data_IF_594107995145
#
_entry.id   IF_594107995145
#
_cell.length_a   1.000
_cell.length_b   1.000
_cell.length_c   1.000
_cell.angle_alpha   90.00
_cell.angle_beta   90.00
_cell.angle_gamma   90.00
#
_symmetry.space_group_name_H-M   'P 1'
#
loop_
_entity.id
_entity.type
_entity.pdbx_description
1 polymer ?
#
# COMPACT_ATOMS: atom_id res chain seq x y z
N UNK A 1 9.14 6.85 6.93
CA UNK A 1 11.14 7.05 6.05
C UNK A 1 11.71 6.37 5.55
N UNK A 2 12.39 6.44 4.48
CA UNK A 2 13.13 5.29 3.64
C UNK A 2 14.26 5.38 4.18
N UNK A 3 15.03 4.68 4.65
CA UNK A 3 16.83 4.83 5.15
C UNK A 3 17.31 4.63 3.58
N UNK A 4 18.92 5.03 3.24
CA UNK A 4 19.51 4.59 2.46
C UNK A 4 20.18 3.07 3.17
N UNK A 5 20.24 1.68 2.17
CA UNK A 5 20.94 0.94 2.61
C UNK A 5 22.15 0.48 2.21
N UNK A 6 23.05 -0.32 2.41
CA UNK A 6 24.25 -0.59 1.89
C UNK A 6 24.17 -2.57 2.25
N UNK A 7 23.92 -3.15 0.85
CA UNK A 7 24.09 -4.44 0.79
C UNK A 7 25.66 -4.96 0.83
N UNK A 8 25.25 -5.86 1.76
CA UNK A 8 27.71 -6.33 1.50
C UNK A 8 27.34 -8.04 1.17
N UNK A 9 28.69 -7.92 0.39
CA UNK A 9 28.49 -9.56 -0.04
C UNK A 9 29.19 -10.39 1.22
N UNK A 10 29.01 -11.62 1.10
CA UNK A 10 29.58 -12.49 1.91
C UNK A 10 30.91 -12.67 2.70
N UNK A 11 31.20 -11.67 2.07
CA UNK A 11 33.29 -11.30 2.56
C UNK A 11 32.86 -9.94 3.15
N UNK A 12 31.65 -9.35 3.50
CA UNK A 12 31.55 -7.42 4.15
C UNK A 12 31.98 -6.70 3.06
N UNK A 13 32.32 -6.89 2.19
CA UNK A 13 32.31 -5.76 1.25
C UNK A 13 31.06 -5.44 0.63
N UNK A 14 30.82 -3.95 0.16
CA UNK A 14 29.87 -3.15 -0.50
C UNK A 14 29.59 -3.74 -2.05
N UNK A 15 28.64 -4.73 -1.81
CA UNK A 15 28.53 -5.51 -3.16
C UNK A 15 27.10 -3.98 -3.82
N UNK A 16 26.23 -3.35 -2.88
CA UNK A 16 25.37 -2.50 -3.99
C UNK A 16 24.87 -1.38 -2.75
N UNK A 17 24.85 -0.19 -3.06
CA UNK A 17 23.82 0.98 -2.13
C UNK A 17 22.81 1.36 -2.91
N UNK A 18 21.63 0.90 -1.89
CA UNK A 18 20.22 1.06 -2.79
C UNK A 18 19.67 2.34 -1.60
N UNK A 19 19.46 3.59 -2.30
CA UNK A 19 18.57 4.66 -2.12
C UNK A 19 17.91 4.81 -1.86
N UNK A 20 17.86 5.99 -0.64
CA UNK A 20 16.00 5.82 -0.19
C UNK A 20 15.09 6.24 -1.20
N UNK A 21 15.24 6.67 -2.29
CA UNK A 21 14.15 7.11 -3.49
C UNK A 21 13.84 5.68 -4.08
N UNK A 22 15.64 4.88 -4.43
CA UNK A 22 14.87 3.65 -5.09
C UNK A 22 13.87 2.07 -4.31
N UNK A 23 14.07 2.54 -2.85
CA UNK A 23 13.51 1.91 -1.87
C UNK A 23 11.94 1.98 -2.11
N UNK A 24 11.75 3.67 -1.49
CA UNK A 24 10.63 4.13 -1.96
C UNK A 24 9.51 3.49 -2.80
N UNK A 25 10.31 3.98 -4.16
CA UNK A 25 9.57 3.18 -5.31
C UNK A 25 9.74 2.22 -5.52
N UNK A 26 10.22 0.71 -4.81
CA UNK A 26 10.42 -0.40 -4.73
C UNK A 26 9.04 -1.00 -4.01
N UNK A 27 9.14 -0.31 -3.15
CA UNK A 27 7.94 -0.32 -1.94
C UNK A 27 6.98 -0.38 -2.57
N UNK A 28 6.09 0.98 -3.15
CA UNK A 28 4.91 1.21 -3.33
C UNK A 28 4.61 0.43 -4.60
N UNK A 29 5.44 0.19 -5.38
CA UNK A 29 5.21 -0.29 -6.96
C UNK A 29 4.50 -1.98 -6.32
N UNK A 30 5.53 -3.04 -5.38
CA UNK A 30 5.09 -3.65 -5.01
C UNK A 30 3.41 -3.82 -4.13
N UNK A 31 3.58 -2.33 -3.19
CA UNK A 31 2.18 -1.91 -2.71
C UNK A 31 1.26 -2.39 -3.36
N UNK A 32 1.14 -1.53 -4.69
CA UNK A 32 0.42 -1.42 -5.85
C UNK A 32 -0.06 -2.73 -6.20
N UNK A 33 1.32 -3.38 -6.42
CA UNK A 33 0.72 -4.86 -7.73
C UNK A 33 -0.26 -5.60 -6.52
N UNK A 34 -0.31 -5.95 -4.75
CA UNK A 34 -0.54 -6.25 -4.05
C UNK A 34 -1.98 -5.91 -4.08
N UNK A 35 -2.49 -4.31 -4.25
CA UNK A 35 -3.45 -4.29 -3.66
C UNK A 35 -4.24 -4.34 -5.17
N UNK A 36 -3.70 -4.42 -6.18
CA UNK A 36 -4.49 -4.89 -7.29
C UNK A 36 -4.85 -6.28 -7.30
N UNK A 37 -3.90 -7.11 -6.50
CA UNK A 37 -4.15 -8.74 -6.40
C UNK A 37 -5.31 -8.95 -5.05
N UNK A 38 -5.23 -8.05 -4.60
CA UNK A 38 -6.11 -8.22 -3.16
C UNK A 38 -7.18 -7.74 -3.37
N UNK A 39 -7.52 -6.42 -3.59
CA UNK A 39 -8.90 -5.56 -4.39
C UNK A 39 -9.56 -6.87 -5.05
N UNK A 40 -10.63 -6.77 -4.50
CA UNK A 40 -12.06 -7.32 -4.90
C UNK A 40 -11.14 -7.48 -6.35
N UNK A 41 -11.16 -9.48 -6.64
CA UNK A 41 -11.35 -9.60 -7.86
C UNK A 41 -12.21 -9.45 -8.78
N UNK A 42 -11.85 -9.39 -10.20
CA UNK A 42 -13.19 -8.82 -10.85
C UNK A 42 -14.00 -9.14 -11.20
N UNK A 43 -14.67 -9.85 -10.12
CA UNK A 43 -16.02 -9.91 -10.46
C UNK A 43 -17.28 -8.57 -10.19
N UNK A 44 -17.35 -8.30 -11.48
CA UNK A 44 -18.45 -7.37 -11.62
C UNK A 44 -18.53 -5.77 -10.74
N UNK A 45 -17.31 -5.38 -9.49
CA UNK A 45 -17.51 -4.15 -9.37
C UNK A 45 -18.51 -4.00 -8.02
N UNK A 46 -19.44 -4.88 -7.90
CA UNK A 46 -20.90 -5.16 -6.90
C UNK A 46 -19.84 -5.62 -5.77
N UNK A 47 -19.67 -4.61 -4.82
CA UNK A 47 -19.50 -4.90 -3.23
C UNK A 47 -20.92 -5.73 -2.61
N UNK A 48 -20.99 -7.06 -2.38
CA UNK A 48 -21.64 -7.43 -1.75
C UNK A 48 -22.70 -6.24 -0.75
N UNK A 49 -23.61 -6.10 -0.77
CA UNK A 49 -24.61 -5.57 -0.12
C UNK A 49 -24.75 -5.88 1.63
N UNK A 50 -24.25 -6.63 2.01
CA UNK A 50 -23.75 -6.84 3.39
C UNK A 50 -22.56 -6.20 3.84
N UNK A 51 -21.61 -5.69 2.67
CA UNK A 51 -20.36 -5.41 2.77
C UNK A 51 -20.36 -3.96 3.11
N UNK A 52 -21.31 -3.38 2.03
CA UNK A 52 -21.67 -1.92 2.08
C UNK A 52 -22.50 -1.46 2.86
N UNK A 53 -23.27 -2.17 3.68
CA UNK A 53 -24.21 -1.57 4.73
C UNK A 53 -23.63 -1.69 5.86
N UNK A 54 -22.69 -2.25 6.01
CA UNK A 54 -21.39 -2.35 7.25
C UNK A 54 -20.35 -1.67 7.46
N UNK A 55 -20.06 -1.31 5.61
CA UNK A 55 -19.24 0.26 5.72
C UNK A 55 -19.75 1.16 5.84
N UNK A 56 -21.14 1.44 5.82
CA UNK A 56 -22.16 2.59 5.74
C UNK A 56 -22.59 3.19 6.98
N UNK A 57 -22.29 1.36 7.66
CA UNK A 57 -22.80 1.75 9.41
C UNK A 57 -21.51 2.21 10.09
N UNK A 58 -20.00 1.77 9.69
CA UNK A 58 -18.63 2.31 10.39
C UNK A 58 -18.15 3.81 9.45
N UNK A 59 -18.52 4.41 8.63
CA UNK A 59 -18.65 5.41 7.70
C UNK A 59 -19.50 6.09 7.04
N UNK A 60 -20.42 6.44 8.34
CA UNK A 60 -21.70 7.27 7.84
C UNK A 60 -21.27 8.79 7.81
N UNK A 61 -21.40 9.27 6.55
CA UNK A 61 -21.11 10.45 5.89
C UNK A 61 -20.60 11.50 6.48
N UNK A 62 -21.51 11.76 8.02
CA UNK A 62 -21.20 13.20 8.82
C UNK A 62 -19.67 13.51 9.15
N UNK A 63 -18.31 12.25 8.40
CA UNK A 63 -17.00 12.95 8.60
C UNK A 63 -16.33 13.43 7.96
N UNK A 64 -17.37 13.71 6.73
CA UNK A 64 -16.61 14.88 5.86
C UNK A 64 -17.58 16.10 6.01
N UNK A 65 -17.87 16.78 7.24
CA UNK A 65 -18.72 17.82 7.32
C UNK A 65 -18.10 19.04 8.71
N UNK A 66 -16.60 18.73 8.82
CA UNK A 66 -16.20 19.55 9.72
C UNK A 66 -14.36 19.69 9.12
N UNK A 67 -14.63 20.28 8.24
CA UNK A 67 -13.41 20.85 8.59
C UNK A 67 -14.05 22.09 7.71
N UNK A 68 -14.09 23.10 8.61
CA UNK A 68 -14.31 24.79 8.38
C UNK A 68 -13.87 25.38 7.28
#
# INVERSE_FOLDING_TARGET
MFHEVKVLDRYGNIKRIISSRELSRTHWRKFQKLENQLGPSRADGRVPRWVKQELDLEFSEDFIGSIS
#
